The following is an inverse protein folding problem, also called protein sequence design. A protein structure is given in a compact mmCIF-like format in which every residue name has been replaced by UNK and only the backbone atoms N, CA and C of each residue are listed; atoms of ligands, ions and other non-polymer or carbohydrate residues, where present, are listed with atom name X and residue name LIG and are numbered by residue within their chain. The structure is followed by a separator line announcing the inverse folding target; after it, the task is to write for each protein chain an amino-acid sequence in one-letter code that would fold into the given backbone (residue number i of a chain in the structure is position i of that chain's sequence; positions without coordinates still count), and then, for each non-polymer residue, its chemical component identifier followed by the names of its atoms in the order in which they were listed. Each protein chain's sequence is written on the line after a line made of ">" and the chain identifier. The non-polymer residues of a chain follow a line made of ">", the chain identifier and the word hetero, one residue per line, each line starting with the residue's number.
data_IF_786561996147
#
_entry.id   IF_786561996147
#
_cell.length_a   1.000
_cell.length_b   1.000
_cell.length_c   1.000
_cell.angle_alpha   90.00
_cell.angle_beta   90.00
_cell.angle_gamma   90.00
#
_symmetry.space_group_name_H-M   'P 1'
#
loop_
_entity.id
_entity.type
_entity.pdbx_description
1 polymer ?
#
# COMPACT_ATOMS: atom_id res chain seq x y z
N UNK A 1 5.47 -28.42 -20.15
CA UNK A 1 5.35 -27.31 -20.64
C UNK A 1 4.30 -26.54 -21.36
N UNK A 2 3.39 -26.53 -20.37
CA UNK A 2 1.83 -26.06 -20.79
C UNK A 2 1.01 -25.00 -20.25
N UNK A 3 0.85 -25.25 -18.59
CA UNK A 3 -0.13 -23.87 -17.92
C UNK A 3 0.53 -23.45 -17.44
N UNK A 4 2.06 -23.60 -16.75
CA UNK A 4 2.60 -23.04 -15.83
C UNK A 4 3.70 -21.56 -16.62
N UNK A 5 3.79 -21.84 -17.76
CA UNK A 5 4.29 -20.82 -18.31
C UNK A 5 2.73 -19.58 -19.12
N UNK A 6 1.84 -19.75 -19.77
CA UNK A 6 1.06 -19.23 -19.49
C UNK A 6 0.51 -18.55 -18.38
N UNK A 7 0.26 -19.01 -17.06
CA UNK A 7 -0.31 -18.34 -16.25
C UNK A 7 0.97 -17.29 -15.70
N UNK A 8 2.05 -17.34 -16.29
CA UNK A 8 3.39 -16.51 -15.67
C UNK A 8 3.57 -15.10 -16.91
N UNK A 9 2.60 -15.61 -18.42
CA UNK A 9 3.13 -14.56 -19.33
C UNK A 9 1.47 -13.77 -18.87
N UNK A 10 0.62 -14.32 -18.46
CA UNK A 10 -0.81 -13.30 -18.14
C UNK A 10 -0.47 -12.54 -17.07
N UNK A 11 -0.08 -13.34 -15.87
CA UNK A 11 0.75 -12.46 -14.82
C UNK A 11 1.37 -11.31 -14.86
N UNK A 12 2.32 -11.18 -15.86
CA UNK A 12 3.31 -10.52 -16.13
C UNK A 12 2.77 -9.38 -16.88
N UNK A 13 1.93 -9.52 -17.98
CA UNK A 13 1.07 -8.72 -18.81
C UNK A 13 0.41 -7.91 -18.14
N UNK A 14 -0.46 -8.53 -17.08
CA UNK A 14 -1.56 -8.06 -16.15
C UNK A 14 -0.74 -6.81 -15.09
N UNK A 15 0.36 -7.18 -14.75
CA UNK A 15 1.13 -6.25 -13.70
C UNK A 15 1.70 -5.32 -14.47
N UNK A 16 2.72 -5.15 -15.75
CA UNK A 16 2.36 -4.38 -16.76
C UNK A 16 1.30 -2.97 -16.79
N UNK A 17 0.46 -3.64 -17.52
CA UNK A 17 -0.89 -2.92 -17.14
C UNK A 17 -1.09 -1.99 -16.25
N UNK A 18 -1.02 -3.38 -14.77
CA UNK A 18 -1.42 -2.71 -14.04
C UNK A 18 -0.26 -1.15 -13.49
N UNK A 19 0.99 -1.43 -13.76
CA UNK A 19 2.27 -0.65 -13.02
C UNK A 19 1.93 0.76 -14.01
N UNK A 20 1.78 1.04 -15.67
CA UNK A 20 1.96 1.40 -16.92
C UNK A 20 0.36 2.74 -16.40
N UNK A 21 -0.81 2.03 -15.99
CA UNK A 21 -1.97 2.81 -15.65
C UNK A 21 -2.16 2.98 -14.09
N UNK A 22 -1.69 2.48 -13.29
CA UNK A 22 -2.19 2.20 -11.74
C UNK A 22 -1.23 3.69 -11.04
N UNK A 23 0.03 3.52 -11.75
CA UNK A 23 1.17 4.67 -11.08
C UNK A 23 0.53 5.64 -11.51
N UNK A 24 0.32 6.06 -12.94
CA UNK A 24 0.32 7.84 -13.25
C UNK A 24 -1.26 7.99 -12.95
N UNK A 25 -2.00 7.48 -12.36
CA UNK A 25 -3.11 7.37 -11.71
C UNK A 25 -3.65 8.29 -10.55
N UNK A 26 -2.66 6.76 -10.06
CA UNK A 26 -2.42 7.32 -8.17
C UNK A 26 -1.63 8.45 -7.98
N UNK A 27 -0.84 8.56 -8.74
CA UNK A 27 0.20 10.23 -8.95
C UNK A 27 -0.95 11.06 -9.30
N UNK A 28 -1.43 10.89 -10.53
CA UNK A 28 -2.63 12.09 -10.38
C UNK A 28 -3.64 12.04 -9.73
N UNK A 29 -3.72 11.18 -9.03
CA UNK A 29 -4.89 11.40 -7.81
C UNK A 29 -4.28 12.28 -6.51
N UNK A 30 -2.77 12.10 -6.18
CA UNK A 30 -1.91 12.71 -5.05
C UNK A 30 -1.81 13.78 -5.77
N UNK A 31 -1.66 14.00 -6.80
CA UNK A 31 -1.26 16.22 -6.97
C UNK A 31 -2.57 16.33 -6.99
N UNK A 32 -3.66 16.21 -7.43
CA UNK A 32 -5.28 16.90 -8.03
C UNK A 32 -5.69 17.01 -5.88
N UNK A 33 -5.30 15.94 -5.46
CA UNK A 33 -6.29 16.56 -3.97
C UNK A 33 -4.81 17.17 -3.30
N UNK A 34 -3.89 17.08 -3.58
CA UNK A 34 -2.75 18.08 -2.74
C UNK A 34 -2.69 19.18 -3.42
N UNK A 35 -2.84 19.78 -4.61
CA UNK A 35 -2.74 20.91 -5.45
C UNK A 35 -3.42 21.99 -5.58
N UNK A 36 -5.48 20.86 -6.08
CA UNK A 36 -6.53 21.84 -5.52
C UNK A 36 -6.72 22.48 -4.32
N UNK A 37 -6.84 23.64 -4.81
CA UNK A 37 -6.69 24.97 -3.38
C UNK A 37 -8.06 24.51 -2.52
N UNK A 38 -9.36 24.24 -3.25
CA UNK A 38 -10.45 23.35 -2.46
C UNK A 38 -9.91 22.19 -2.00
N UNK A 39 -9.75 21.42 -2.60
CA UNK A 39 -9.00 20.03 -1.50
C UNK A 39 -8.29 20.45 -0.03
N UNK A 40 -7.42 21.22 -0.69
CA UNK A 40 -6.64 21.64 0.61
C UNK A 40 -6.91 22.06 1.99
N UNK A 41 -8.65 22.44 1.69
CA UNK A 41 -9.91 22.94 2.75
C UNK A 41 -9.84 21.53 3.39
N UNK A 42 -10.03 20.00 2.80
CA UNK A 42 -10.83 19.25 3.29
C UNK A 42 -9.48 18.45 3.97
N UNK A 43 -10.28 17.79 5.15
CA UNK A 43 -9.50 16.89 5.61
C UNK A 43 -9.25 15.28 4.96
N UNK A 44 -10.77 15.34 4.47
CA UNK A 44 -11.00 14.17 4.17
C UNK A 44 -9.87 14.19 2.58
N UNK A 45 -9.58 15.00 2.40
CA UNK A 45 -8.90 14.72 0.86
C UNK A 45 -7.27 14.31 1.20
N UNK A 46 -6.58 15.02 2.32
CA UNK A 46 -5.30 14.32 3.05
C UNK A 46 -5.57 12.91 3.12
N UNK A 47 -6.61 12.35 3.43
CA UNK A 47 -6.62 11.19 3.88
C UNK A 47 -6.26 10.49 2.02
N UNK A 48 -7.39 10.13 1.14
CA UNK A 48 -7.43 10.12 0.00
C UNK A 48 -6.15 10.12 -0.61
N UNK A 49 -5.26 11.79 -0.56
CA UNK A 49 -4.32 11.78 -1.13
C UNK A 49 -3.10 11.16 -0.46
N UNK A 50 -3.06 10.60 0.83
CA UNK A 50 -2.16 9.44 1.45
C UNK A 50 -2.41 8.09 0.67
N UNK A 51 -3.64 7.80 0.71
CA UNK A 51 -4.47 6.59 -0.43
C UNK A 51 -3.50 6.21 -1.39
N UNK A 52 -3.87 7.52 -1.70
CA UNK A 52 -3.32 7.43 -3.23
C UNK A 52 -1.87 7.57 -3.84
N UNK A 53 -1.00 7.62 -2.93
CA UNK A 53 0.32 7.53 -2.63
C UNK A 53 1.00 6.19 -1.92
N UNK A 54 -0.24 5.77 -0.99
CA UNK A 54 0.36 4.06 -0.71
C UNK A 54 -0.26 2.70 -1.98
N UNK A 55 -1.48 2.98 -3.04
CA UNK A 55 -1.53 2.62 -4.07
C UNK A 55 -0.61 2.84 -4.81
N UNK A 56 0.21 3.88 -5.11
CA UNK A 56 1.36 4.15 -5.93
C UNK A 56 2.58 3.61 -5.56
N UNK A 57 2.59 2.98 -3.99
CA UNK A 57 4.01 2.54 -3.70
C UNK A 57 3.77 0.80 -3.60
N UNK A 58 2.32 0.63 -3.72
CA UNK A 58 1.97 -0.77 -4.03
C UNK A 58 2.27 -1.17 -5.56
N UNK A 59 1.92 -0.44 -6.04
CA UNK A 59 2.03 -0.88 -7.72
C UNK A 59 3.71 -0.70 -8.28
N UNK A 60 4.69 0.09 -7.34
CA UNK A 60 6.05 -0.01 -7.66
C UNK A 60 6.72 -1.60 -6.87
N UNK A 61 6.29 -1.27 -5.92
CA UNK A 61 6.63 -3.09 -5.05
C UNK A 61 6.23 -4.16 -5.55
N UNK A 62 5.15 -3.95 -6.28
CA UNK A 62 4.74 -5.36 -7.02
C UNK A 62 5.35 -5.50 -8.46
N UNK A 63 5.43 -4.21 -9.14
CA UNK A 63 6.54 -3.91 -10.19
C UNK A 63 7.41 -4.73 -10.17
N UNK A 64 8.22 -4.62 -8.99
CA UNK A 64 9.75 -5.08 -8.70
C UNK A 64 9.52 -5.96 -8.16
N UNK A 65 8.63 -6.73 -7.67
CA UNK A 65 8.86 -8.17 -7.84
C UNK A 65 9.16 -9.53 -9.20
N UNK A 66 8.44 -8.68 -9.82
CA UNK A 66 8.38 -9.46 -11.31
C UNK A 66 9.76 -9.71 -12.04
N UNK A 67 10.65 -8.44 -12.01
CA UNK A 67 12.15 -8.00 -12.77
C UNK A 67 12.56 -9.49 -12.15
N UNK A 68 12.54 -10.15 -13.59
CA UNK A 68 13.56 -11.52 -13.14
C UNK A 68 14.71 -11.96 -11.96
N UNK A 69 14.05 -12.53 -10.90
CA UNK A 69 15.53 -12.65 -9.75
C UNK A 69 16.82 -13.25 -10.30
N UNK A 70 16.71 -13.70 -12.04
CA UNK A 70 17.83 -13.90 -12.34
C UNK A 70 18.97 -12.97 -12.73
N UNK A 71 18.43 -11.58 -12.99
CA UNK A 71 19.22 -10.78 -13.21
C UNK A 71 19.48 -9.96 -12.17
N UNK A 72 18.29 -9.56 -11.16
CA UNK A 72 18.75 -8.69 -10.03
C UNK A 72 18.91 -10.34 -8.63
N UNK A 73 20.16 -10.37 -8.49
CA UNK A 73 20.69 -11.13 -6.91
C UNK A 73 19.63 -10.93 -5.73
N UNK A 74 18.46 -11.27 -6.00
CA UNK A 74 17.20 -10.60 -4.85
C UNK A 74 18.01 -11.54 -3.55
N UNK A 75 18.13 -10.24 -2.79
CA UNK A 75 18.73 -11.27 -1.47
C UNK A 75 17.76 -11.40 -0.36
N UNK A 76 17.73 -12.54 0.59
CA UNK A 76 16.76 -12.88 0.99
C UNK A 76 15.90 -11.20 1.89
N UNK A 77 16.72 -10.54 2.51
CA UNK A 77 16.50 -9.44 2.69
C UNK A 77 15.74 -8.81 2.07
N UNK A 78 15.90 -8.69 0.59
CA UNK A 78 14.96 -7.41 -0.44
C UNK A 78 13.70 -8.30 -0.38
N UNK A 79 13.91 -9.60 -0.58
CA UNK A 79 12.46 -10.76 -0.42
C UNK A 79 11.64 -10.33 0.38
N UNK A 80 12.17 -10.41 2.07
CA UNK A 80 11.46 -10.06 3.26
C UNK A 80 10.95 -8.31 3.57
N UNK A 81 11.82 -7.49 2.95
CA UNK A 81 11.34 -5.99 2.50
C UNK A 81 10.42 -5.91 1.66
N UNK A 82 10.50 -6.79 0.90
CA UNK A 82 9.19 -6.26 -0.58
C UNK A 82 7.78 -6.71 0.60
N UNK A 83 7.79 -8.17 0.72
CA UNK A 83 6.46 -8.60 1.27
C UNK A 83 5.68 -8.10 2.46
N UNK A 84 7.19 -7.57 3.34
CA UNK A 84 6.65 -6.57 4.45
C UNK A 84 5.89 -5.32 3.55
N UNK A 85 6.57 -4.64 2.70
CA UNK A 85 6.32 -3.29 2.63
C UNK A 85 4.87 -3.26 1.56
N UNK A 86 4.46 -4.31 0.97
CA UNK A 86 3.64 -4.65 0.39
C UNK A 86 2.52 -4.89 1.16
N UNK A 87 2.61 -5.76 2.05
CA UNK A 87 1.75 -5.91 3.43
C UNK A 87 1.02 -4.70 4.26
N UNK A 88 2.54 -3.84 4.74
CA UNK A 88 2.39 -2.65 5.38
C UNK A 88 1.30 -1.87 4.58
N UNK A 89 1.89 -1.68 3.40
CA UNK A 89 1.39 -0.14 2.31
C UNK A 89 -0.27 -0.62 1.95
N UNK A 90 -0.70 -1.86 1.78
CA UNK A 90 -1.88 -1.85 1.28
C UNK A 90 -2.70 -2.01 2.83
N UNK A 91 -2.47 -2.39 3.99
CA UNK A 91 -2.78 -1.93 5.07
C UNK A 91 -3.06 -0.60 5.86
N UNK A 92 -2.16 0.34 5.43
CA UNK A 92 -2.29 1.98 5.50
C UNK A 92 -3.17 2.47 4.49
N UNK A 93 -3.27 1.82 2.94
CA UNK A 93 -4.36 2.09 2.10
C UNK A 93 -5.14 2.39 2.82
N UNK A 94 -6.14 1.10 3.10
CA UNK A 94 -7.16 0.60 3.56
C UNK A 94 -7.37 1.67 5.30
N UNK A 95 -6.01 1.88 6.11
CA UNK A 95 -6.63 3.02 7.11
C UNK A 95 -7.05 4.44 6.69
N UNK A 96 -6.82 4.97 5.47
CA UNK A 96 -6.29 6.04 5.21
C UNK A 96 -8.12 6.14 4.51
N UNK A 97 -8.47 5.09 4.19
CA UNK A 97 -9.70 5.04 3.83
C UNK A 97 -10.68 4.56 4.51
N UNK A 98 -10.47 4.12 5.97
CA UNK A 98 -11.35 4.22 6.69
C UNK A 98 -11.24 5.70 7.50
N UNK A 99 -10.25 6.10 7.83
CA UNK A 99 -10.20 7.42 8.14
C UNK A 99 -10.83 8.32 7.36
N UNK A 100 -10.78 8.61 6.30
CA UNK A 100 -11.55 9.26 5.37
C UNK A 100 -13.21 9.29 5.53
N UNK A 101 -13.53 7.99 5.58
CA UNK A 101 -14.39 7.41 5.81
C UNK A 101 -15.65 7.74 7.42
N UNK A 102 -14.58 7.47 7.99
CA UNK A 102 -14.74 8.77 9.57
C UNK A 102 -14.90 9.64 9.31
N UNK A 103 -14.56 10.73 8.55
CA UNK A 103 -13.90 12.26 8.23
C UNK A 103 -15.27 12.84 8.00
N UNK A 104 -15.67 12.08 7.04
CA UNK A 104 -17.58 12.04 6.24
C UNK A 104 -18.45 11.73 6.97
N UNK A 105 -18.00 10.89 7.92
CA UNK A 105 -19.48 11.01 8.97
C UNK A 105 -19.09 11.23 10.34
N UNK A 106 -18.30 12.14 10.61
CA UNK A 106 -18.03 12.71 11.79
C UNK A 106 -18.65 14.39 10.74
N UNK A 107 -18.45 14.44 9.55
CA UNK A 107 -19.49 16.08 9.01
C UNK A 107 -21.22 15.73 9.65
N UNK A 108 -21.10 14.77 9.52
CA UNK A 108 -22.68 14.18 9.27
C UNK A 108 -22.97 14.83 10.54
N UNK A 109 -22.14 14.21 11.81
CA UNK A 109 -22.77 14.29 12.87
C UNK A 109 -23.78 15.33 13.65
N UNK A 110 -24.21 15.31 14.26
CA UNK A 110 -24.79 16.51 15.18
C UNK A 110 -24.18 16.86 15.94
N UNK A 111 -23.27 16.22 17.17
CA UNK A 111 -22.68 16.47 18.18
C UNK A 111 -21.43 17.33 17.58
N UNK A 112 -21.30 18.52 18.03
CA UNK A 112 -20.47 19.68 17.83
C UNK A 112 -18.94 18.99 18.52
N UNK A 113 -18.82 18.29 19.28
CA UNK A 113 -17.23 17.75 19.80
C UNK A 113 -16.84 16.98 18.74
N UNK A 114 -17.40 15.98 17.80
CA UNK A 114 -16.92 15.32 16.78
C UNK A 114 -16.85 16.22 15.26
N UNK A 115 -17.50 17.09 15.45
CA UNK A 115 -17.38 17.82 14.09
C UNK A 115 -16.07 18.24 14.31
N UNK A 116 -15.50 18.72 15.92
CA UNK A 116 -14.40 19.92 16.14
C UNK A 116 -12.87 18.64 16.05
N UNK A 117 -13.42 17.05 15.35
CA UNK A 117 -12.15 16.61 15.75
C UNK A 117 -12.04 16.70 13.84
N UNK A 118 -12.59 16.80 13.06
CA UNK A 118 -12.05 17.30 11.82
C UNK A 118 -11.31 18.08 11.45
N UNK A 119 -9.96 18.89 12.45
CA UNK A 119 -9.54 19.80 12.62
C UNK A 119 -8.34 19.34 11.64
N UNK A 120 -7.72 19.85 10.52
CA UNK A 120 -6.32 19.71 9.58
C UNK A 120 -5.12 19.35 10.78
N UNK A 121 -5.26 19.88 11.70
CA UNK A 121 -4.10 19.77 13.02
C UNK A 121 -4.09 17.88 13.32
N UNK A 122 -5.52 17.80 13.72
CA UNK A 122 -5.74 16.40 14.51
C UNK A 122 -5.23 15.25 13.04
N UNK A 123 -5.81 15.47 11.92
CA UNK A 123 -5.41 14.71 10.44
C UNK A 123 -3.58 14.54 10.33
N UNK A 124 -2.69 15.98 10.68
CA UNK A 124 -1.65 15.33 10.27
C UNK A 124 -0.96 14.96 11.63
N UNK A 125 -1.93 15.11 12.90
CA UNK A 125 -0.86 14.00 13.91
C UNK A 125 -1.05 12.63 14.10
N UNK A 126 -2.53 12.70 13.07
CA UNK A 126 -3.00 10.85 12.65
C UNK A 126 -2.34 10.80 11.77
N UNK A 127 -1.52 11.08 11.04
CA UNK A 127 -1.45 10.35 9.50
C UNK A 127 -0.52 9.52 9.80
N UNK A 128 1.06 9.56 10.74
CA UNK A 128 1.86 8.66 10.93
C UNK A 128 1.34 7.48 11.66
N UNK A 129 0.42 8.05 12.42
CA UNK A 129 -0.10 6.26 13.38
C UNK A 129 -0.49 4.94 12.37
N UNK A 130 -1.26 5.12 11.52
CA UNK A 130 -1.28 3.72 10.77
C UNK A 130 -0.04 3.36 10.29
N UNK A 131 1.05 4.28 9.98
CA UNK A 131 2.16 3.49 9.62
C UNK A 131 2.74 2.87 11.04
N UNK A 132 3.10 3.25 11.91
CA UNK A 132 3.72 2.58 13.41
C UNK A 132 2.78 1.43 13.41
N UNK A 133 1.09 1.58 13.70
CA UNK A 133 0.61 0.44 14.34
C UNK A 133 0.70 -0.79 13.16
N UNK A 134 0.88 -0.47 11.45
CA UNK A 134 0.79 -1.54 10.49
C UNK A 134 2.53 -2.06 10.73
N UNK A 135 3.37 -1.22 10.64
CA UNK A 135 4.69 -2.16 11.24
C UNK A 135 5.01 -2.58 12.07
N UNK A 136 4.50 -2.42 13.25
CA UNK A 136 4.28 -3.61 14.14
C UNK A 136 3.75 -4.68 13.98
N UNK A 137 2.32 -4.41 13.24
CA UNK A 137 1.65 -5.90 12.75
C UNK A 137 2.55 -6.41 11.24
N UNK A 138 2.79 -5.71 10.76
CA UNK A 138 3.69 -6.77 9.91
C UNK A 138 4.66 -6.92 10.13
N UNK A 139 5.73 -6.95 11.28
CA UNK A 139 6.92 -7.46 11.66
C UNK A 139 6.92 -9.31 11.25
N UNK A 140 6.09 -9.71 11.85
CA UNK A 140 6.44 -11.18 11.34
C UNK A 140 6.33 -11.58 10.32
N UNK A 141 6.28 -10.96 8.88
CA UNK A 141 6.54 -11.01 7.73
C UNK A 141 8.36 -10.94 7.40
N UNK A 142 9.17 -9.83 8.22
CA UNK A 142 10.40 -9.74 8.06
C UNK A 142 11.09 -10.91 8.84
N UNK A 143 10.22 -11.51 9.72
CA UNK A 143 10.86 -13.04 10.02
C UNK A 143 10.77 -14.34 9.45
N UNK A 144 9.39 -14.48 8.72
CA UNK A 144 8.78 -15.55 8.79
C UNK A 144 9.01 -15.90 7.01
N UNK A 145 9.35 -14.87 6.24
CA UNK A 145 9.33 -15.35 5.02
C UNK A 145 10.71 -15.47 4.75
N UNK A 146 11.03 -16.22 3.52
CA UNK A 146 12.09 -16.57 2.71
C UNK A 146 12.27 -16.82 1.93
N UNK A 147 13.38 -16.59 0.79
CA UNK A 147 13.40 -16.99 -0.33
C UNK A 147 13.67 -18.27 -0.67
N UNK A 148 12.50 -19.48 -1.13
CA UNK A 148 12.82 -20.24 -1.31
C UNK A 148 13.40 -20.83 -2.62
N UNK A 149 14.66 -21.86 -2.89
CA UNK A 149 15.74 -22.16 -3.84
C UNK A 149 14.61 -23.15 -4.37
N UNK A 150 14.48 -23.93 -5.82
CA UNK A 150 15.19 -22.73 -7.11
C UNK A 150 14.30 -22.25 -7.79
N UNK A 151 13.18 -21.88 -6.87
CA UNK A 151 12.44 -20.91 -7.80
C UNK A 151 12.42 -19.43 -7.63
N UNK A 152 13.44 -19.40 -6.35
CA UNK A 152 14.08 -17.79 -6.04
C UNK A 152 12.20 -16.70 -5.69
N UNK A 153 11.26 -17.89 -5.27
CA UNK A 153 10.18 -17.45 -4.89
C UNK A 153 10.49 -16.64 -2.79
N UNK A 154 9.21 -15.51 -2.73
CA UNK A 154 9.42 -15.41 -1.39
C UNK A 154 7.76 -16.00 -0.96
N UNK A 155 8.00 -17.06 -0.07
CA UNK A 155 7.27 -17.83 0.92
C UNK A 155 7.59 -17.76 2.09
N UNK A 156 6.13 -17.54 2.90
CA UNK A 156 5.92 -18.58 4.31
C UNK A 156 7.07 -19.54 4.22
N UNK A 157 7.98 -20.05 5.58
CA UNK A 157 8.68 -21.22 5.82
C UNK A 157 7.75 -21.40 7.34
N UNK A 158 7.00 -21.15 8.07
CA UNK A 158 6.35 -21.41 8.99
C UNK A 158 4.81 -21.55 9.07
N UNK A 159 4.28 -23.24 9.31
CA UNK A 159 2.99 -23.43 8.78
C UNK A 159 1.60 -22.63 9.69
N UNK A 160 2.13 -21.83 10.30
CA UNK A 160 1.36 -21.30 11.59
C UNK A 160 0.84 -19.97 10.75
N UNK A 161 1.36 -19.86 9.54
CA UNK A 161 0.62 -18.76 8.52
C UNK A 161 0.55 -19.27 6.90
N UNK A 162 0.78 -20.23 6.59
CA UNK A 162 -0.08 -21.04 5.70
C UNK A 162 -1.52 -21.39 6.14
#
# INVERSE_FOLDING_TARGET
>A
MSIFETTLEIRFWSLIILFSIGVPAACLNAVAFAGIKIFRRSSSAHYVAGQSLADANVFIIVFLQIIPSKSLSISSIACKFMVFSVQMTMSVAMSFFCLSAFDRWACTSQTVRIRQLRLIQVVRRLFPVPFILWSLVNIPFLIYCDLIPPTLACWFTHDLFM
#
